data_IF_434406997490
#
_entry.id   IF_434406997490
#
_cell.length_a   1.000
_cell.length_b   1.000
_cell.length_c   1.000
_cell.angle_alpha   90.00
_cell.angle_beta   90.00
_cell.angle_gamma   90.00
#
_symmetry.space_group_name_H-M   'P 1'
#
loop_
_entity.id
_entity.type
_entity.pdbx_description
1 polymer ?
#
# COMPACT_ATOMS: atom_id res chain seq x y z
N UNK A 1 24.25 -22.02 -12.59
CA UNK A 1 23.45 -20.65 -12.04
C UNK A 1 24.51 -19.66 -12.75
N UNK A 2 24.47 -18.83 -13.40
CA UNK A 2 25.28 -17.97 -13.39
C UNK A 2 24.88 -17.12 -12.40
N UNK A 3 26.47 -16.33 -11.53
CA UNK A 3 26.25 -15.37 -10.46
C UNK A 3 25.21 -13.97 -10.68
N UNK A 4 24.65 -13.73 -10.64
CA UNK A 4 23.74 -12.42 -11.18
C UNK A 4 24.90 -11.61 -10.60
N UNK A 5 24.70 -10.20 -11.60
CA UNK A 5 25.27 -8.76 -11.70
C UNK A 5 25.35 -7.74 -10.35
N UNK A 6 24.34 -8.14 -9.74
CA UNK A 6 23.49 -7.50 -8.66
C UNK A 6 24.23 -8.15 -7.55
N UNK A 7 24.51 -9.17 -7.34
CA UNK A 7 25.12 -9.54 -5.97
C UNK A 7 25.64 -8.80 -4.95
N UNK A 8 26.43 -8.15 -5.73
CA UNK A 8 26.95 -6.96 -4.62
C UNK A 8 26.06 -6.10 -3.98
N UNK A 9 24.80 -5.69 -4.17
CA UNK A 9 23.89 -4.97 -3.74
C UNK A 9 23.61 -5.51 -2.06
N UNK A 10 23.76 -6.92 -2.14
CA UNK A 10 23.27 -7.24 -0.38
C UNK A 10 24.19 -6.83 0.25
N UNK A 11 25.51 -6.26 0.14
CA UNK A 11 26.49 -5.75 0.83
C UNK A 11 25.76 -4.35 1.67
N UNK A 12 24.90 -3.57 1.03
CA UNK A 12 23.87 -2.70 1.56
C UNK A 12 22.70 -2.59 1.69
N UNK A 13 22.36 -3.26 0.81
CA UNK A 13 20.42 -3.39 1.21
C UNK A 13 20.06 -4.77 0.09
N UNK A 14 19.80 -6.11 1.22
CA UNK A 14 18.81 -7.43 0.49
C UNK A 14 18.24 -6.82 -0.25
N UNK A 15 17.32 -6.45 0.05
CA UNK A 15 15.57 -5.92 -0.28
C UNK A 15 16.18 -5.23 -2.16
N UNK A 16 17.23 -4.35 -2.40
CA UNK A 16 17.69 -3.87 -3.64
C UNK A 16 17.89 -5.35 -4.54
N UNK A 17 18.63 -6.01 -3.91
CA UNK A 17 19.36 -6.91 -4.39
C UNK A 17 18.70 -7.72 -4.96
N UNK A 18 17.37 -8.47 -3.75
CA UNK A 18 15.96 -9.12 -4.07
C UNK A 18 15.48 -8.37 -5.13
N UNK A 19 15.27 -6.96 -5.49
CA UNK A 19 14.37 -6.29 -6.40
C UNK A 19 15.39 -6.35 -7.87
N UNK A 20 16.46 -5.89 -7.79
CA UNK A 20 17.57 -6.50 -8.65
C UNK A 20 17.46 -7.45 -9.06
N UNK A 21 17.30 -8.86 -8.85
CA UNK A 21 17.27 -10.10 -9.55
C UNK A 21 16.20 -10.66 -10.05
N UNK A 22 15.03 -9.80 -9.51
CA UNK A 22 13.65 -9.98 -10.21
C UNK A 22 13.75 -9.25 -11.27
N UNK A 23 14.44 -8.42 -11.65
CA UNK A 23 14.28 -7.73 -12.65
C UNK A 23 15.08 -8.14 -14.10
N UNK A 24 15.99 -8.85 -13.29
CA UNK A 24 16.88 -9.53 -14.20
C UNK A 24 16.42 -11.12 -14.38
N UNK A 25 15.43 -11.54 -14.21
CA UNK A 25 15.02 -12.37 -14.26
C UNK A 25 13.27 -12.71 -15.02
N UNK A 26 12.76 -12.04 -15.03
CA UNK A 26 11.80 -11.29 -15.96
C UNK A 26 11.64 -10.94 -17.24
N UNK A 27 13.64 -10.30 -17.37
CA UNK A 27 14.25 -9.44 -18.31
C UNK A 27 13.72 -9.82 -19.35
N UNK A 28 13.43 -10.78 -20.13
CA UNK A 28 13.06 -11.83 -22.25
C UNK A 28 12.26 -11.96 -21.77
N UNK A 29 11.21 -12.43 -20.66
CA UNK A 29 10.04 -13.13 -20.61
C UNK A 29 8.72 -11.98 -20.68
N UNK A 30 9.19 -10.74 -19.45
CA UNK A 30 8.11 -10.11 -19.11
C UNK A 30 8.45 -8.86 -18.84
N UNK A 31 8.80 -7.97 -19.93
CA UNK A 31 8.86 -6.53 -19.53
C UNK A 31 8.53 -5.94 -18.60
N UNK A 32 6.92 -5.86 -18.25
CA UNK A 32 5.95 -5.19 -18.07
C UNK A 32 5.94 -5.37 -16.18
N UNK A 33 6.28 -6.51 -15.99
CA UNK A 33 6.38 -6.90 -14.59
C UNK A 33 8.29 -6.70 -14.27
N UNK A 34 9.21 -6.99 -15.18
CA UNK A 34 10.39 -5.95 -14.93
C UNK A 34 10.50 -4.73 -14.54
N UNK A 35 10.25 -3.76 -15.24
CA UNK A 35 9.80 -2.45 -14.95
C UNK A 35 8.80 -2.02 -14.00
N UNK A 36 8.31 -2.89 -13.33
CA UNK A 36 7.26 -2.15 -12.07
C UNK A 36 8.13 -2.97 -10.65
N UNK A 37 9.38 -3.93 -10.76
CA UNK A 37 10.38 -4.58 -10.02
C UNK A 37 11.40 -2.95 -10.11
N UNK A 38 11.73 -2.88 -11.02
CA UNK A 38 12.39 -1.34 -11.08
C UNK A 38 12.15 -0.02 -11.11
N UNK A 39 10.88 0.12 -10.77
CA UNK A 39 10.02 0.90 -10.37
C UNK A 39 10.38 0.97 -8.70
N UNK A 40 10.39 -0.15 -8.06
CA UNK A 40 10.47 -0.34 -6.59
C UNK A 40 11.71 0.07 -6.42
N UNK A 41 12.35 -0.61 -7.02
CA UNK A 41 14.32 -0.35 -6.59
C UNK A 41 14.24 0.74 -6.49
N UNK A 42 14.00 1.95 -7.60
CA UNK A 42 14.16 2.95 -7.87
C UNK A 42 13.76 4.35 -6.68
N UNK A 43 12.28 3.67 -6.19
CA UNK A 43 11.49 4.53 -4.80
C UNK A 43 12.59 3.98 -3.57
N UNK A 44 13.06 2.68 -3.81
CA UNK A 44 13.59 2.34 -2.26
C UNK A 44 15.07 2.93 -2.51
N UNK A 45 15.84 3.13 -3.17
CA UNK A 45 16.97 3.88 -3.74
C UNK A 45 17.19 5.18 -3.23
N UNK A 46 16.14 5.78 -4.07
CA UNK A 46 15.82 7.39 -3.61
C UNK A 46 15.90 7.68 -1.50
N UNK A 47 14.54 7.09 -1.03
CA UNK A 47 14.10 6.43 0.13
C UNK A 47 15.71 6.37 1.17
N UNK A 48 16.71 5.76 0.68
CA UNK A 48 17.51 5.58 1.00
C UNK A 48 18.67 6.44 0.83
N UNK A 49 18.70 7.43 -0.05
CA UNK A 49 19.52 8.52 -0.60
C UNK A 49 19.17 9.76 0.94
N UNK A 50 18.40 9.88 0.74
CA UNK A 50 17.25 10.96 1.58
C UNK A 50 17.30 10.21 3.02
N UNK A 51 17.58 9.17 3.32
CA UNK A 51 17.95 9.10 4.96
C UNK A 51 19.31 9.12 5.44
N UNK A 52 20.36 8.84 4.08
CA UNK A 52 21.27 9.17 4.10
C UNK A 52 22.11 10.90 4.01
N UNK A 53 21.81 11.44 3.45
CA UNK A 53 21.89 12.45 3.06
C UNK A 53 20.81 13.35 4.51
N UNK A 54 20.01 12.79 5.46
CA UNK A 54 19.05 13.23 6.96
C UNK A 54 18.33 14.58 6.31
N UNK A 55 17.89 13.88 4.75
CA UNK A 55 16.44 14.74 4.28
C UNK A 55 14.92 14.40 4.94
N UNK A 56 15.22 13.54 5.76
CA UNK A 56 13.59 13.50 6.78
C UNK A 56 12.84 14.27 6.92
N UNK A 57 11.71 14.12 6.00
CA UNK A 57 10.93 15.40 5.77
C UNK A 57 9.51 15.17 6.90
N UNK A 58 8.78 16.59 7.41
CA UNK A 58 7.70 16.70 8.14
C UNK A 58 6.34 15.78 7.27
N UNK A 59 6.36 15.86 5.67
CA UNK A 59 5.50 15.72 5.07
C UNK A 59 5.91 14.81 4.20
N UNK A 60 4.69 13.84 3.38
CA UNK A 60 5.21 12.91 2.84
C UNK A 60 5.71 13.32 1.33
N UNK A 61 6.63 13.17 0.65
CA UNK A 61 6.86 14.06 -1.13
C UNK A 61 6.60 12.76 -1.98
N UNK A 62 6.21 12.87 -2.39
CA UNK A 62 5.84 12.09 -4.08
C UNK A 62 7.31 11.54 -4.43
N UNK A 63 7.72 10.87 -5.28
CA UNK A 63 8.76 9.90 -5.52
C UNK A 63 9.20 11.34 -7.23
N UNK A 64 8.68 11.98 -7.21
CA UNK A 64 9.18 12.98 -8.28
C UNK A 64 9.32 14.13 -7.78
N UNK A 65 8.94 14.61 -6.56
CA UNK A 65 9.61 16.11 -5.67
C UNK A 65 11.01 15.11 -4.93
N UNK A 66 10.89 14.39 -4.20
CA UNK A 66 12.05 13.70 -4.08
C UNK A 66 13.06 13.55 -5.20
N UNK A 67 13.06 13.29 -6.20
CA UNK A 67 14.22 12.79 -7.25
C UNK A 67 14.43 14.43 -7.60
N UNK A 68 13.66 15.36 -7.83
CA UNK A 68 13.78 16.63 -8.36
C UNK A 68 14.72 17.51 -6.95
N UNK A 69 14.39 17.09 -5.82
CA UNK A 69 14.84 17.81 -5.04
C UNK A 69 16.46 17.30 -4.58
N UNK A 70 16.61 15.85 -4.86
CA UNK A 70 18.37 15.74 -4.86
C UNK A 70 18.89 16.23 -6.03
N UNK A 71 18.37 16.38 -7.32
CA UNK A 71 19.19 17.09 -8.64
C UNK A 71 19.16 18.39 -7.96
N UNK A 72 18.31 19.28 -7.54
CA UNK A 72 18.38 20.90 -7.51
C UNK A 72 19.03 20.94 -6.26
N UNK A 73 19.88 20.10 -5.63
CA UNK A 73 20.61 19.97 -4.43
C UNK A 73 21.76 19.53 -4.89
N UNK A 74 21.99 19.48 -5.77
CA UNK A 74 23.32 18.59 -6.27
C UNK A 74 23.97 17.36 -5.73
N UNK A 75 22.29 16.77 -5.12
CA UNK A 75 23.34 15.04 -4.51
C UNK A 75 23.10 14.31 -5.65
N UNK A 76 22.54 14.50 -6.75
CA UNK A 76 22.55 13.48 -7.75
C UNK A 76 22.82 14.68 -8.84
N UNK A 77 23.93 13.77 -9.78
CA UNK A 77 23.91 14.25 -11.35
C UNK A 77 23.13 14.04 -12.28
N UNK A 78 23.56 14.62 -13.42
CA UNK A 78 22.55 14.64 -14.35
C UNK A 78 21.96 13.22 -14.73
N UNK A 79 23.18 12.39 -15.25
CA UNK A 79 23.05 11.08 -15.73
C UNK A 79 22.58 10.07 -14.61
N UNK A 80 22.76 10.23 -13.21
CA UNK A 80 21.82 9.93 -12.50
C UNK A 80 20.25 10.12 -11.81
N UNK A 81 20.28 11.50 -12.51
CA UNK A 81 18.84 11.70 -11.93
C UNK A 81 18.14 11.37 -13.53
N UNK A 82 18.29 11.41 -14.83
CA UNK A 82 18.26 10.84 -16.08
C UNK A 82 17.56 9.58 -15.93
N UNK A 83 18.57 8.35 -15.27
CA UNK A 83 18.16 7.38 -14.82
C UNK A 83 16.72 7.00 -13.94
N UNK A 84 16.97 7.62 -12.77
CA UNK A 84 15.74 8.05 -11.96
C UNK A 84 14.65 8.08 -12.64
N UNK A 85 14.78 8.98 -13.14
CA UNK A 85 13.17 9.65 -14.05
C UNK A 85 12.85 8.94 -15.53
N UNK A 86 13.91 7.77 -15.77
CA UNK A 86 13.44 7.05 -16.80
C UNK A 86 12.27 5.85 -16.29
N UNK A 87 13.48 5.35 -15.19
CA UNK A 87 12.67 4.04 -14.44
C UNK A 87 11.47 4.81 -14.15
N UNK A 88 11.35 5.75 -13.50
CA UNK A 88 10.05 6.55 -12.79
C UNK A 88 8.88 6.46 -13.86
N UNK A 89 9.42 6.95 -14.98
CA UNK A 89 8.30 7.54 -16.01
C UNK A 89 7.73 5.94 -16.79
N UNK A 90 8.99 5.43 -17.12
CA UNK A 90 8.88 3.84 -17.66
C UNK A 90 7.57 2.69 -16.73
N UNK A 91 7.85 3.17 -15.22
CA UNK A 91 7.50 2.09 -14.41
C UNK A 91 6.12 2.57 -14.43
N UNK A 92 5.66 3.24 -14.29
CA UNK A 92 4.30 4.34 -14.35
C UNK A 92 3.54 3.82 -14.97
N UNK A 93 4.35 3.92 -16.49
CA UNK A 93 3.26 2.92 -17.53
C UNK A 93 3.42 1.78 -17.53
N UNK A 94 4.37 0.93 -17.07
CA UNK A 94 4.06 -0.34 -16.95
C UNK A 94 2.87 -0.85 -16.05
N UNK A 95 2.63 0.34 -14.75
CA UNK A 95 1.98 -0.63 -13.61
C UNK A 95 0.71 0.43 -14.06
N UNK A 96 -0.15 0.77 -15.05
CA UNK A 96 -1.06 1.88 -15.10
C UNK A 96 -1.92 1.54 -16.35
N UNK A 97 -0.80 1.13 -17.54
CA UNK A 97 -1.19 0.85 -19.41
C UNK A 97 -1.53 -0.08 -19.53
N UNK A 98 -2.71 -0.64 -20.41
CA UNK A 98 -2.49 -1.91 -21.01
C UNK A 98 -2.03 -1.87 -22.23
N UNK A 99 -0.85 -1.66 -22.29
CA UNK A 99 0.27 -1.26 -23.55
C UNK A 99 1.30 -2.92 -23.82
N UNK A 100 1.74 -3.26 -24.37
CA UNK A 100 2.53 -3.90 -24.75
C UNK A 100 3.92 -3.31 -24.81
N UNK A 101 4.72 -3.73 -23.99
CA UNK A 101 5.88 -2.68 -23.82
C UNK A 101 7.44 -3.39 -24.36
N UNK A 102 7.70 -3.00 -24.56
CA UNK A 102 9.13 -3.24 -25.59
C UNK A 102 10.05 -3.57 -24.40
N UNK A 103 10.76 -4.70 -25.15
CA UNK A 103 11.80 -5.76 -24.37
C UNK A 103 12.80 -4.72 -23.97
N UNK A 104 13.48 -3.55 -25.03
CA UNK A 104 14.50 -2.75 -25.10
C UNK A 104 14.43 -1.97 -23.76
N UNK A 105 13.17 -1.48 -23.41
CA UNK A 105 12.47 -0.64 -22.31
C UNK A 105 13.49 -1.50 -20.53
N UNK A 106 13.19 -2.47 -20.95
CA UNK A 106 13.55 -3.41 -19.57
C UNK A 106 15.10 -3.87 -19.81
N UNK A 107 15.78 -3.57 -20.59
CA UNK A 107 16.82 -3.39 -20.43
C UNK A 107 17.74 -2.24 -20.28
N UNK A 108 17.48 -1.31 -20.61
CA UNK A 108 17.30 -0.12 -20.59
C UNK A 108 17.49 -0.11 -19.14
N UNK A 109 16.43 -0.20 -18.51
CA UNK A 109 16.02 -0.38 -16.99
C UNK A 109 17.10 -1.24 -16.13
N UNK A 110 17.81 -2.68 -16.55
CA UNK A 110 18.58 -3.08 -16.26
C UNK A 110 19.72 -2.23 -16.21
N UNK A 111 20.29 -1.93 -16.86
CA UNK A 111 21.43 -1.31 -17.34
C UNK A 111 21.16 0.00 -16.43
N UNK A 112 20.39 0.93 -16.22
CA UNK A 112 20.50 1.59 -15.22
C UNK A 112 19.95 1.56 -13.84
N UNK A 113 19.20 0.38 -13.38
CA UNK A 113 19.61 0.21 -12.16
C UNK A 113 21.17 -0.46 -11.95
N UNK A 114 21.81 -1.05 -12.61
CA UNK A 114 23.49 -1.77 -12.20
C UNK A 114 24.31 -0.54 -12.27
N UNK A 115 24.04 0.89 -12.88
CA UNK A 115 24.41 2.09 -13.07
C UNK A 115 23.91 2.93 -11.75
N UNK A 116 23.16 2.97 -11.22
CA UNK A 116 23.04 3.30 -10.08
C UNK A 116 23.20 2.78 -8.56
N UNK A 117 23.33 1.71 -8.72
CA UNK A 117 23.92 0.46 -7.93
C UNK A 117 25.19 0.67 -7.66
N UNK A 118 26.20 0.75 -8.76
CA UNK A 118 27.27 1.45 -8.62
C UNK A 118 27.61 2.69 -8.31
N UNK A 119 26.74 3.65 -8.63
CA UNK A 119 27.06 5.08 -8.16
C UNK A 119 26.92 5.23 -6.20
N UNK A 120 25.86 4.53 -6.19
CA UNK A 120 25.55 4.16 -4.68
C UNK A 120 26.18 3.96 -3.65
N UNK A 121 26.92 2.66 -4.23
CA UNK A 121 28.08 2.01 -3.43
C UNK A 121 29.22 2.81 -3.76
N UNK A 122 29.78 3.60 -4.60
CA UNK A 122 30.79 4.51 -4.65
C UNK A 122 30.61 5.51 -3.43
N UNK A 123 29.72 6.50 -3.58
CA UNK A 123 29.48 7.66 -2.87
C UNK A 123 29.25 7.04 -1.49
N UNK A 124 27.88 6.13 -1.23
CA UNK A 124 27.48 5.93 0.24
C UNK A 124 28.20 4.62 1.10
N UNK A 125 28.83 3.84 0.20
CA UNK A 125 29.46 2.58 0.70
C UNK A 125 30.61 2.10 0.97
N UNK A 126 31.36 2.36 0.25
CA UNK A 126 32.65 2.09 -0.19
C UNK A 126 33.48 3.03 -0.95
N UNK A 127 34.29 3.72 -0.77
CA UNK A 127 35.36 4.49 -2.11
C UNK A 127 36.20 3.83 -2.49
N UNK A 128 36.68 2.25 -1.86
CA UNK A 128 37.43 1.74 -2.27
C UNK A 128 37.01 0.50 -3.26
N UNK A 129 35.72 0.30 -3.37
CA UNK A 129 34.83 -0.52 -4.17
C UNK A 129 35.20 -0.63 -5.70
N UNK A 130 35.37 -1.56 -6.22
CA UNK A 130 35.88 -2.11 -7.55
C UNK A 130 34.32 -1.97 -7.81
N UNK A 131 33.64 -1.30 -9.18
CA UNK A 131 32.42 -1.82 -9.91
C UNK A 131 32.99 -2.81 -10.66
N UNK A 132 31.93 -4.03 -10.57
CA UNK A 132 31.92 -4.92 -11.97
C UNK A 132 31.52 -4.39 -13.27
N UNK A 133 32.21 -5.31 -14.12
CA UNK A 133 32.14 -5.00 -15.72
C UNK A 133 30.22 -5.10 -16.20
N UNK A 134 29.11 -4.80 -16.32
CA UNK A 134 28.16 -4.64 -16.98
C UNK A 134 28.22 -5.82 -18.18
N UNK A 135 27.09 -7.13 -17.44
CA UNK A 135 26.36 -8.15 -18.60
C UNK A 135 25.17 -7.94 -18.56
N UNK A 136 24.65 -8.53 -19.90
CA UNK A 136 23.35 -8.12 -20.31
C UNK A 136 23.18 -10.20 -19.93
N UNK A 137 22.27 -10.36 -19.01
CA UNK A 137 21.98 -11.89 -18.69
C UNK A 137 21.97 -12.48 -20.31
N UNK A 138 22.36 -13.80 -20.67
CA UNK A 138 22.20 -14.08 -21.54
C UNK A 138 20.63 -14.64 -21.66
N UNK A 139 20.45 -14.81 -23.18
CA UNK A 139 18.78 -15.39 -23.46
C UNK A 139 18.71 -16.62 -23.54
N UNK A 140 19.26 -17.17 -22.75
CA UNK A 140 19.48 -19.03 -22.47
C UNK A 140 18.10 -19.51 -22.34
N UNK A 141 17.18 -19.49 -22.72
CA UNK A 141 15.43 -20.05 -22.34
C UNK A 141 15.76 -21.53 -21.43
N UNK A 142 16.09 -20.77 -20.05
CA UNK A 142 15.79 -21.78 -19.15
C UNK A 142 14.93 -22.47 -19.13
N UNK A 143 15.32 -23.89 -19.37
CA UNK A 143 14.60 -25.30 -20.04
C UNK A 143 13.04 -24.99 -18.91
N UNK A 144 11.81 -24.69 -19.65
CA UNK A 144 11.03 -24.60 -19.00
C UNK A 144 10.47 -25.63 -18.46
N UNK A 145 10.85 -26.99 -18.49
CA UNK A 145 10.56 -28.12 -18.08
C UNK A 145 11.17 -27.68 -16.07
N UNK A 146 12.02 -27.40 -15.78
CA UNK A 146 12.54 -27.35 -15.02
C UNK A 146 11.63 -26.12 -13.91
N UNK A 147 11.72 -25.01 -14.68
CA UNK A 147 10.53 -23.91 -14.11
C UNK A 147 9.45 -24.56 -13.52
N UNK A 148 8.86 -24.77 -14.62
CA UNK A 148 7.60 -25.53 -14.09
C UNK A 148 7.38 -26.08 -12.97
N UNK A 149 7.98 -27.57 -12.62
CA UNK A 149 8.63 -28.67 -11.72
C UNK A 149 9.19 -27.24 -10.79
N UNK A 150 9.43 -26.57 -10.49
CA UNK A 150 10.03 -25.92 -9.00
C UNK A 150 8.71 -25.00 -9.21
N UNK A 151 7.62 -24.49 -9.63
CA UNK A 151 6.90 -24.07 -9.66
C UNK A 151 5.50 -24.47 -9.59
N UNK A 152 5.19 -25.68 -9.98
CA UNK A 152 4.65 -26.59 -9.49
C UNK A 152 4.68 -27.03 -8.31
N UNK A 153 6.07 -27.39 -7.23
CA UNK A 153 6.48 -27.63 -6.00
C UNK A 153 6.25 -26.38 -5.08
N UNK A 154 6.47 -25.45 -5.80
CA UNK A 154 5.87 -24.38 -4.45
C UNK A 154 4.70 -23.97 -4.96
N UNK A 155 3.99 -24.18 -5.84
CA UNK A 155 2.33 -24.00 -5.89
C UNK A 155 2.24 -25.22 -4.97
N UNK A 156 2.30 -26.73 -5.07
CA UNK A 156 1.84 -27.52 -4.06
C UNK A 156 2.32 -27.09 -2.55
N UNK A 157 3.38 -26.73 -2.11
CA UNK A 157 4.10 -26.51 -0.56
C UNK A 157 2.67 -25.28 -0.28
N UNK A 158 2.93 -24.10 -1.09
CA UNK A 158 2.03 -23.23 -0.69
C UNK A 158 0.47 -23.30 -0.16
N UNK A 159 0.19 -24.46 -1.72
CA UNK A 159 -1.46 -24.80 -1.03
C UNK A 159 -1.74 -25.86 0.21
N UNK A 160 -0.39 -26.65 0.22
CA UNK A 160 -0.05 -27.30 1.86
C UNK A 160 -0.53 -26.59 3.01
N UNK A 161 0.43 -25.30 2.89
CA UNK A 161 0.43 -24.33 3.66
C UNK A 161 -0.77 -23.58 4.14
N UNK A 162 -1.65 -23.60 2.92
CA UNK A 162 -3.39 -22.83 2.83
C UNK A 162 -3.88 -23.97 3.71
N UNK A 163 -4.02 -24.70 3.63
CA UNK A 163 -4.95 -25.59 3.51
C UNK A 163 -4.64 -26.16 5.18
N UNK A 164 -3.40 -26.44 5.43
CA UNK A 164 -3.12 -25.76 6.88
C UNK A 164 -3.75 -25.12 8.06
N UNK A 165 -3.48 -23.91 7.12
CA UNK A 165 -3.71 -22.19 7.72
C UNK A 165 -5.52 -22.57 8.03
N UNK A 166 -6.25 -23.14 6.77
CA UNK A 166 -7.48 -23.47 6.68
C UNK A 166 -8.15 -24.40 7.95
N UNK A 167 -7.17 -25.39 8.29
CA UNK A 167 -7.75 -26.58 9.03
C UNK A 167 -7.82 -26.00 10.35
N UNK A 168 -6.38 -25.45 10.43
CA UNK A 168 -6.36 -24.43 11.58
C UNK A 168 -7.49 -23.34 12.45
N UNK A 169 -7.59 -22.36 11.05
CA UNK A 169 -8.87 -21.81 11.22
C UNK A 169 -10.42 -22.18 11.71
N UNK A 170 -10.30 -23.61 10.91
CA UNK A 170 -11.56 -24.04 11.57
C UNK A 170 -11.97 -24.52 12.51
N UNK A 171 -10.74 -24.89 12.98
CA UNK A 171 -10.42 -25.43 14.92
C UNK A 171 -10.74 -24.37 15.59
N UNK A 172 -9.92 -23.08 15.25
CA UNK A 172 -9.98 -22.22 16.18
C UNK A 172 -11.62 -21.38 16.47
N UNK A 173 -11.86 -21.73 14.97
CA UNK A 173 -13.73 -21.21 14.78
C UNK A 173 -14.83 -22.63 15.79
N UNK A 174 -14.00 -23.64 15.60
CA UNK A 174 -14.72 -24.90 16.45
C UNK A 174 -14.71 -24.33 18.00
N UNK A 175 -13.36 -24.49 18.66
CA UNK A 175 -13.17 -23.75 19.93
C UNK A 175 -13.85 -22.47 19.93
N UNK A 176 -14.20 -21.72 19.49
CA UNK A 176 -14.80 -20.27 19.99
C UNK A 176 -16.13 -20.48 19.50
N UNK A 177 -16.63 -21.73 19.14
CA UNK A 177 -18.47 -21.90 18.71
C UNK A 177 -18.37 -22.71 20.19
N UNK A 178 -17.93 -23.56 20.72
CA UNK A 178 -17.87 -24.25 22.15
C UNK A 178 -17.77 -23.31 23.10
N UNK A 179 -16.72 -22.67 23.04
CA UNK A 179 -16.50 -21.26 24.19
C UNK A 179 -17.94 -20.16 23.64
N UNK A 180 -18.46 -20.21 22.55
CA UNK A 180 -19.23 -19.19 22.81
C UNK A 180 -20.91 -19.74 22.83
N UNK A 181 -21.11 -21.32 22.95
CA UNK A 181 -22.78 -22.26 23.35
C UNK A 181 -22.50 -21.93 24.75
N UNK A 182 -21.32 -21.76 25.64
CA UNK A 182 -21.32 -21.76 27.23
C UNK A 182 -22.33 -20.34 27.09
N UNK A 183 -22.21 -19.63 26.60
CA UNK A 183 -22.67 -18.14 26.46
C UNK A 183 -24.41 -17.64 25.92
N UNK A 184 -24.49 -18.41 24.96
CA UNK A 184 -25.48 -18.27 24.20
C UNK A 184 -26.79 -19.35 24.45
N UNK A 185 -27.35 -19.29 25.53
CA UNK A 185 -28.70 -20.04 26.35
C UNK A 185 -29.74 -18.75 26.29
N UNK A 186 -29.31 -17.90 25.74
CA UNK A 186 -30.21 -16.47 25.98
C UNK A 186 -30.63 -15.79 24.23
N UNK A 187 -31.30 -15.98 24.04
CA UNK A 187 -31.70 -15.15 22.73
C UNK A 187 -31.74 -15.80 20.96
N UNK A 188 -32.79 -16.58 20.91
CA UNK A 188 -32.97 -17.15 19.66
C UNK A 188 -33.64 -15.92 18.59
N UNK A 189 -33.12 -16.96 17.50
CA UNK A 189 -34.18 -16.32 16.56
C UNK A 189 -34.03 -15.19 15.33
N UNK A 190 -33.82 -15.27 14.04
CA UNK A 190 -34.44 -15.85 12.91
C UNK A 190 -33.66 -15.66 11.52
N UNK A 191 -33.43 -17.01 11.21
CA UNK A 191 -33.53 -17.36 9.43
C UNK A 191 -32.46 -16.88 8.44
N UNK A 192 -31.84 -17.98 8.31
CA UNK A 192 -30.92 -18.51 7.10
C UNK A 192 -31.44 -17.89 6.02
N UNK A 193 -30.44 -17.10 5.48
CA UNK A 193 -29.70 -17.74 3.48
C UNK A 193 -30.03 -17.61 2.25
N UNK A 194 -29.15 -17.87 1.27
CA UNK A 194 -27.86 -18.24 1.16
C UNK A 194 -27.42 -17.48 0.15
N UNK A 195 -26.06 -16.91 -0.60
CA UNK A 195 -25.71 -17.36 -1.59
C UNK A 195 -24.24 -16.51 -2.48
N UNK A 196 -23.33 -17.32 -2.73
CA UNK A 196 -22.29 -17.25 -3.58
C UNK A 196 -22.24 -16.46 -4.71
N UNK A 197 -21.35 -14.80 -4.80
CA UNK A 197 -21.18 -14.51 -6.43
C UNK A 197 -19.76 -13.89 -5.88
N UNK A 198 -18.67 -14.31 -7.21
CA UNK A 198 -17.51 -13.31 -7.53
C UNK A 198 -18.30 -11.99 -7.71
N UNK A 199 -17.80 -11.17 -7.27
CA UNK A 199 -17.40 -10.33 -8.16
C UNK A 199 -16.19 -8.92 -6.96
N UNK A 200 -15.47 -8.60 -8.20
CA UNK A 200 -14.50 -7.96 -7.92
C UNK A 200 -15.06 -6.02 -7.85
N UNK A 201 -16.29 -5.98 -6.80
CA UNK A 201 -17.25 -5.08 -6.16
C UNK A 201 -16.14 -4.36 -5.35
N UNK A 202 -15.04 -3.65 -4.69
CA UNK A 202 -14.86 -2.82 -3.91
C UNK A 202 -16.15 -2.99 -2.81
N UNK A 203 -16.05 -3.13 -1.54
CA UNK A 203 -16.94 -3.19 -0.69
C UNK A 203 -16.64 -2.94 0.90
N UNK A 204 -17.09 -1.71 1.37
CA UNK A 204 -16.60 -1.29 2.43
C UNK A 204 -16.39 -2.00 3.19
N UNK A 205 -15.50 -1.77 4.01
CA UNK A 205 -14.26 -3.26 4.76
C UNK A 205 -15.12 -3.32 6.25
N UNK A 206 -16.40 -3.50 5.80
CA UNK A 206 -17.20 -3.51 7.43
C UNK A 206 -16.47 -4.80 8.31
N UNK A 207 -16.40 -6.05 7.81
CA UNK A 207 -16.34 -7.20 8.70
C UNK A 207 -14.68 -6.84 9.36
N UNK A 208 -13.58 -6.06 8.52
CA UNK A 208 -12.71 -5.82 9.59
C UNK A 208 -12.28 -4.89 10.87
N UNK A 209 -13.26 -3.76 10.79
CA UNK A 209 -13.67 -2.69 11.48
C UNK A 209 -14.50 -2.13 12.43
N UNK A 210 -15.76 -3.18 11.74
CA UNK A 210 -17.24 -2.89 12.64
C UNK A 210 -16.60 -2.67 14.49
N UNK A 211 -15.90 -3.58 14.94
CA UNK A 211 -15.91 -4.18 15.94
C UNK A 211 -14.95 -3.00 16.80
N UNK A 212 -13.93 -1.78 16.20
CA UNK A 212 -13.13 -1.11 16.20
C UNK A 212 -14.72 0.15 16.74
N UNK A 213 -15.46 0.35 16.02
CA UNK A 213 -16.27 1.27 16.21
C UNK A 213 -17.23 0.90 17.42
N UNK A 214 -17.93 -0.29 17.86
CA UNK A 214 -18.43 -0.84 18.44
C UNK A 214 -17.57 -0.78 20.03
N UNK A 215 -16.55 -0.90 20.08
CA UNK A 215 -15.53 -0.59 21.07
C UNK A 215 -15.73 0.75 22.04
N UNK A 216 -16.02 1.87 21.38
CA UNK A 216 -16.04 3.12 20.81
C UNK A 216 -17.48 4.05 21.31
N UNK A 217 -18.26 3.17 21.26
CA UNK A 217 -20.10 3.21 21.61
C UNK A 217 -19.95 4.11 20.19
N UNK A 218 -19.67 3.23 18.63
CA UNK A 218 -20.50 4.01 17.45
C UNK A 218 -21.12 2.81 16.89
N UNK A 219 -22.37 3.21 17.02
CA UNK A 219 -23.54 2.66 16.32
C UNK A 219 -23.34 2.77 14.85
N UNK A 220 -23.34 1.18 13.79
CA UNK A 220 -24.02 1.95 12.60
C UNK A 220 -25.41 2.10 12.26
N UNK A 221 -25.38 3.53 11.33
CA UNK A 221 -26.67 3.86 10.85
C UNK A 221 -27.42 3.56 9.64
N UNK A 222 -26.15 3.62 9.17
CA UNK A 222 -26.15 3.20 7.41
C UNK A 222 -24.96 2.55 6.85
N UNK A 223 -25.59 1.96 5.51
CA UNK A 223 -24.46 1.26 5.12
C UNK A 223 -25.00 1.50 3.33
N UNK A 224 -24.20 1.56 2.52
CA UNK A 224 -24.16 1.79 1.31
C UNK A 224 -22.64 0.84 0.40
N UNK A 225 -22.83 1.08 -0.77
CA UNK A 225 -21.74 0.62 -1.35
C UNK A 225 -20.35 1.49 -1.28
N UNK A 226 -20.34 2.49 -1.08
CA UNK A 226 -19.27 3.43 -0.89
C UNK A 226 -19.08 4.06 0.85
N UNK A 227 -19.79 3.79 1.50
CA UNK A 227 -19.46 4.16 3.06
C UNK A 227 -20.54 3.53 3.98
N UNK A 228 -19.73 3.06 5.46
CA UNK A 228 -20.57 2.73 6.33
C UNK A 228 -20.60 3.83 6.99
N UNK A 229 -21.90 4.53 7.71
CA UNK A 229 -22.25 5.47 8.55
C UNK A 229 -22.82 5.29 9.55
N UNK A 230 -21.94 5.89 10.96
CA UNK A 230 -21.45 5.38 12.38
C UNK A 230 -22.59 6.63 13.31
N UNK A 231 -22.90 6.35 14.47
CA UNK A 231 -23.28 7.98 14.90
C UNK A 231 -22.84 7.20 16.85
N UNK A 232 -22.43 8.40 17.23
CA UNK A 232 -21.93 8.06 18.76
C UNK A 232 -23.17 7.80 19.69
N UNK A 233 -23.25 6.84 20.09
CA UNK A 233 -24.17 6.58 20.74
C UNK A 233 -24.77 7.79 22.35
N UNK A 234 -23.60 8.41 22.89
CA UNK A 234 -23.66 9.31 24.05
C UNK A 234 -23.86 10.99 23.42
N UNK A 235 -23.39 11.44 21.88
CA UNK A 235 -23.69 12.54 21.09
C UNK A 235 -24.35 12.47 20.23
N UNK A 236 -25.25 12.42 20.09
CA UNK A 236 -26.26 11.97 19.45
C UNK A 236 -26.11 13.21 18.19
N UNK A 237 -25.88 12.82 17.03
CA UNK A 237 -25.51 13.96 15.67
C UNK A 237 -24.36 13.62 15.55
N UNK A 238 -23.26 13.42 16.10
CA UNK A 238 -21.97 13.26 15.71
C UNK A 238 -21.49 12.08 14.86
N UNK A 239 -21.48 12.22 13.50
CA UNK A 239 -21.45 10.61 12.52
C UNK A 239 -20.01 10.56 12.11
N UNK A 240 -19.86 9.77 11.97
CA UNK A 240 -18.33 9.27 11.55
C UNK A 240 -18.95 8.53 10.35
N UNK A 241 -18.16 7.97 9.28
CA UNK A 241 -18.22 7.09 8.04
C UNK A 241 -16.50 6.47 7.03
N UNK A 242 -16.79 5.35 7.84
CA UNK A 242 -15.63 4.30 6.81
C UNK A 242 -15.88 4.03 5.29
N UNK A 243 -14.71 4.68 4.96
CA UNK A 243 -15.32 4.77 3.04
C UNK A 243 -14.63 3.18 2.29
N UNK A 244 -15.17 2.84 1.19
CA UNK A 244 -14.65 2.26 0.50
C UNK A 244 -14.10 2.77 -0.27
N UNK A 245 -12.74 3.11 0.25
CA UNK A 245 -11.18 2.87 -1.14
C UNK A 245 -9.82 2.04 -0.77
N UNK A 246 -9.13 1.79 -1.85
CA UNK A 246 -8.01 1.13 -1.42
C UNK A 246 -6.91 0.79 -0.76
N UNK A 247 -6.84 2.57 0.33
CA UNK A 247 -6.79 2.15 1.87
C UNK A 247 -7.77 2.63 2.35
N UNK A 248 -8.21 1.66 3.89
CA UNK A 248 -9.23 1.94 4.81
C UNK A 248 -8.71 2.98 5.38
N UNK A 249 -10.35 4.38 4.86
CA UNK A 249 -10.57 5.56 5.35
C UNK A 249 -11.47 5.93 6.16
N UNK A 250 -11.42 6.48 7.10
CA UNK A 250 -12.38 7.16 8.09
C UNK A 250 -12.43 8.51 7.83
N UNK A 251 -13.92 9.12 7.56
CA UNK A 251 -14.23 10.60 7.37
C UNK A 251 -14.74 11.01 8.34
N UNK A 252 -14.90 12.07 9.23
CA UNK A 252 -14.87 12.82 10.08
C UNK A 252 -15.58 14.21 9.69
N UNK A 253 -16.51 14.68 10.77
CA UNK A 253 -17.29 16.37 10.36
C UNK A 253 -16.14 17.41 10.88
N UNK A 254 -16.46 18.52 9.67
CA UNK A 254 -15.24 19.36 9.61
C UNK A 254 -15.38 20.39 11.20
N UNK A 255 -16.50 20.60 11.61
CA UNK A 255 -16.74 20.75 12.70
C UNK A 255 -15.81 20.59 14.31
N UNK A 256 -15.49 18.81 14.12
CA UNK A 256 -14.97 17.85 14.90
C UNK A 256 -13.48 19.00 14.83
N UNK A 257 -12.94 18.93 13.53
CA UNK A 257 -11.45 18.72 12.91
C UNK A 257 -11.11 20.56 13.46
N UNK A 258 -12.10 21.38 13.29
CA UNK A 258 -11.83 23.11 13.79
C UNK A 258 -11.38 23.11 15.07
N UNK A 259 -12.08 22.56 16.11
CA UNK A 259 -12.48 22.54 17.55
C UNK A 259 -11.35 21.91 18.07
N UNK A 260 -10.46 20.51 17.54
CA UNK A 260 -9.85 20.10 18.51
C UNK A 260 -8.46 19.86 17.58
N UNK A 261 -7.46 20.94 18.10
CA UNK A 261 -6.03 20.96 17.86
C UNK A 261 -5.09 19.53 17.08
N UNK A 262 -5.41 18.50 18.54
CA UNK A 262 -4.90 17.51 18.19
C UNK A 262 -5.39 16.38 16.94
N UNK A 263 -6.50 16.82 16.82
CA UNK A 263 -7.02 16.36 15.26
C UNK A 263 -6.37 16.69 14.17
N UNK A 264 -5.86 17.98 14.07
CA UNK A 264 -4.94 18.55 13.09
C UNK A 264 -3.62 18.30 12.46
N UNK A 265 -2.81 17.83 13.68
CA UNK A 265 -1.83 16.97 13.40
C UNK A 265 -1.41 16.07 12.93
N UNK A 266 -2.73 15.33 12.39
CA UNK A 266 -2.65 13.99 11.33
C UNK A 266 -3.06 14.14 9.78
N UNK A 267 -2.57 13.79 9.18
CA UNK A 267 -2.28 14.45 7.86
C UNK A 267 -3.91 14.06 7.38
N UNK A 268 -4.36 15.10 7.11
CA UNK A 268 -5.95 14.94 6.93
C UNK A 268 -5.87 16.22 5.24
N UNK A 269 -7.26 15.08 4.43
CA UNK A 269 -8.11 15.91 3.34
C UNK A 269 -9.16 16.35 3.41
N UNK A 270 -9.29 17.57 2.59
CA UNK A 270 -10.54 17.80 2.87
C UNK A 270 -10.99 17.21 1.67
N UNK A 271 -12.20 16.10 1.67
CA UNK A 271 -12.51 15.69 0.04
C UNK A 271 -14.20 15.95 0.06
N UNK A 272 -15.02 15.67 -0.99
CA UNK A 272 -16.26 15.68 -1.80
C UNK A 272 -16.66 14.60 -1.70
N UNK A 273 -17.75 14.01 -1.11
CA UNK A 273 -18.23 12.81 -1.39
C UNK A 273 -19.94 12.71 -0.99
N UNK A 274 -20.22 12.23 -1.93
CA UNK A 274 -21.97 12.82 -1.47
C UNK A 274 -22.57 11.31 -0.99
N UNK A 275 -21.51 10.21 -0.16
CA UNK A 275 -22.05 9.47 0.89
C UNK A 275 -21.73 10.00 1.82
N UNK A 276 -21.27 11.37 2.33
CA UNK A 276 -21.41 12.44 3.96
C UNK A 276 -22.59 12.96 4.26
N UNK A 277 -23.41 11.77 3.63
CA UNK A 277 -24.77 12.84 3.78
C UNK A 277 -25.15 13.52 4.72
N UNK A 278 -24.44 13.34 6.30
CA UNK A 278 -24.78 14.47 7.62
C UNK A 278 -23.77 14.97 7.68
N UNK A 279 -22.98 15.35 6.58
CA UNK A 279 -21.92 16.08 6.54
C UNK A 279 -22.47 17.62 5.99
N UNK A 280 -21.86 18.97 6.30
CA UNK A 280 -22.19 20.06 5.40
C UNK A 280 -22.00 19.77 3.93
N UNK A 281 -22.67 20.53 3.24
CA UNK A 281 -22.15 21.20 1.96
C UNK A 281 -21.62 22.78 1.86
N UNK A 282 -20.57 22.53 0.78
CA UNK A 282 -19.84 23.47 0.65
C UNK A 282 -20.72 24.26 -0.68
N UNK A 283 -20.84 25.80 -0.21
CA UNK A 283 -21.10 26.50 -1.33
C UNK A 283 -20.03 27.26 -2.02
N UNK A 284 -20.39 26.66 -3.71
CA UNK A 284 -19.19 27.51 -4.86
C UNK A 284 -20.02 27.93 -5.51
N UNK A 285 -19.44 29.20 -5.69
CA UNK A 285 -20.44 30.18 -6.78
C UNK A 285 -22.22 30.27 -6.47
N UNK A 286 -22.60 30.10 -5.49
CA UNK A 286 -24.14 30.02 -5.35
C UNK A 286 -24.63 29.14 -5.77
N UNK A 287 -24.26 27.74 -5.97
CA UNK A 287 -24.71 26.42 -6.24
C UNK A 287 -23.92 26.12 -5.05
N UNK A 288 -25.09 24.86 -4.24
CA UNK A 288 -24.51 24.08 -3.07
C UNK A 288 -23.91 22.42 -3.82
N UNK A 289 -22.89 22.37 -3.30
CA UNK A 289 -22.09 21.21 -4.07
C UNK A 289 -21.90 20.08 -2.89
N UNK A 290 -21.44 18.94 -3.32
CA UNK A 290 -21.43 17.79 -2.70
C UNK A 290 -21.35 17.84 -1.08
N UNK A 291 -21.17 17.28 -0.01
CA UNK A 291 -21.09 16.82 1.32
C UNK A 291 -19.61 16.94 1.13
N UNK A 292 -18.88 17.41 2.29
CA UNK A 292 -17.75 17.35 2.72
C UNK A 292 -17.33 17.13 3.81
N UNK A 293 -15.84 16.17 3.74
CA UNK A 293 -15.76 16.22 5.35
C UNK A 293 -13.59 16.28 5.64
N UNK A 294 -13.48 15.84 6.28
CA UNK A 294 -11.84 15.55 6.57
C UNK A 294 -11.80 13.77 6.21
N UNK A 295 -10.33 13.42 5.55
CA UNK A 295 -10.40 12.04 5.72
C UNK A 295 -8.95 11.34 6.44
N UNK A 296 -9.18 10.36 7.12
CA UNK A 296 -7.60 9.95 7.75
C UNK A 296 -7.65 8.27 6.74
N UNK A 297 -6.83 7.92 6.13
CA UNK A 297 -6.21 6.62 6.14
C UNK A 297 -5.53 5.85 7.15
N UNK A 298 -5.87 4.63 6.99
CA UNK A 298 -5.40 3.56 8.19
C UNK A 298 -5.20 2.41 7.47
N UNK A 299 -3.80 1.94 8.12
CA UNK A 299 -3.74 0.18 7.92
C UNK A 299 -3.93 -0.65 8.54
N UNK A 300 -3.96 -0.52 9.96
CA UNK A 300 -4.05 -1.24 10.84
C UNK A 300 -5.80 -1.14 11.76
N UNK A 301 -6.17 -2.08 12.30
CA UNK A 301 -7.16 -1.83 13.28
C UNK A 301 -7.12 -0.93 14.33
N UNK A 302 -5.44 -1.46 15.12
CA UNK A 302 -4.84 -0.96 15.92
C UNK A 302 -4.85 1.10 15.49
N UNK A 303 -4.37 1.30 14.65
CA UNK A 303 -4.61 3.15 14.21
C UNK A 303 -5.79 3.44 14.00
N UNK A 304 -6.83 2.53 13.68
CA UNK A 304 -8.12 3.04 13.53
C UNK A 304 -8.79 3.23 15.20
N UNK A 305 -8.83 2.07 16.26
CA UNK A 305 -9.20 2.28 17.35
C UNK A 305 -8.22 3.74 17.92
N UNK A 306 -7.05 3.94 17.74
CA UNK A 306 -6.46 4.83 18.24
C UNK A 306 -7.14 6.40 17.91
N UNK A 307 -7.50 6.39 16.53
CA UNK A 307 -8.07 7.32 15.89
C UNK A 307 -9.91 7.98 16.52
N UNK A 308 -10.43 6.65 16.63
CA UNK A 308 -11.88 6.73 17.27
C UNK A 308 -11.66 6.86 18.46
N UNK A 309 -11.02 7.07 19.23
CA UNK A 309 -10.54 7.23 20.75
C UNK A 309 -10.32 8.72 20.52
N UNK A 310 -9.08 9.11 20.01
CA UNK A 310 -9.08 11.00 19.85
C UNK A 310 -10.31 11.27 19.39
N UNK A 311 -11.29 11.10 18.23
CA UNK A 311 -12.41 11.50 17.98
C UNK A 311 -13.41 11.68 19.57
N UNK A 312 -13.72 10.45 20.17
CA UNK A 312 -14.50 10.45 21.50
C UNK A 312 -13.90 11.40 22.35
N UNK A 313 -12.74 11.20 22.47
CA UNK A 313 -12.29 12.40 23.29
C UNK A 313 -12.85 13.99 22.73
N UNK A 314 -12.02 14.22 21.20
CA UNK A 314 -12.77 15.46 21.22
C UNK A 314 -14.82 15.90 21.36
N UNK A 315 -15.42 15.03 21.00
CA UNK A 315 -16.48 15.41 21.32
C UNK A 315 -17.21 15.29 22.66
N UNK A 316 -16.14 14.73 23.91
CA UNK A 316 -16.41 14.68 25.27
C UNK A 316 -15.48 15.84 25.42
N UNK A 317 -14.81 17.09 25.26
CA UNK A 317 -14.22 18.33 25.31
C UNK A 317 -15.14 19.44 25.48
#
# INVERSE_FOLDING_TARGET
>A
MKSSIFNFIGEFSSTLEELAIRVETLLWDQPQPAMTQARLFGEMLVSMIFEQENMNEVYPLKQVEKINRLYRQDIIQDDIYKKLEYIRKKGNIASHQVLEMDQEVAKQAHQALFDLSIWYMEVYVSHTFRAPTYELPSTQKQDHHDMKKWMDTYIQETTKRLTEIEEHLEQLKQEKQQESLVIDKEKSKVNKSPSSVKSNERIVPLERFESAFKKVNFNMTNLTKKAAEFEHEANVGSFVYLLDNVSPTIAIHPSLVEQDKMLMDVPNKQIKNTALRRFPKKEEGGKLMSNFGYTYTFQTKKELEELLQRIVKALGS
#
